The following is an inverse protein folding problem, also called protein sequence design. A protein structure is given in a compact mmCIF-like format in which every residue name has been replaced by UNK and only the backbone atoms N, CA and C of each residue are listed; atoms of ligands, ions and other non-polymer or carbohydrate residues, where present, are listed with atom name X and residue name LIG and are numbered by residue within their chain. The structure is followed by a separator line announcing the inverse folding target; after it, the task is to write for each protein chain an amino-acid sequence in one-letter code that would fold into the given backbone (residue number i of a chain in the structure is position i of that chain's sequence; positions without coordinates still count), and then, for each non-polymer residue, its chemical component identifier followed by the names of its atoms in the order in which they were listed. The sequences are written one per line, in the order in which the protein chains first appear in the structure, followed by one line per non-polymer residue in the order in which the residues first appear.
data_IF_233650892750
#
_entry.id   IF_233650892750
#
_cell.length_a   1.000
_cell.length_b   1.000
_cell.length_c   1.000
_cell.angle_alpha   90.00
_cell.angle_beta   90.00
_cell.angle_gamma   90.00
#
_symmetry.space_group_name_H-M   'P 1'
#
loop_
_entity.id
_entity.type
_entity.pdbx_description
1 polymer ?
#
# COMPACT_ATOMS: atom_id res chain seq x y z
N UNK A 1 9.06 -16.10 -28.60
CA UNK A 1 8.49 -15.33 -27.69
C UNK A 1 7.21 -14.05 -27.87
N UNK A 2 6.31 -14.28 -27.75
CA UNK A 2 5.49 -13.76 -27.44
C UNK A 2 5.37 -12.25 -26.57
N UNK A 3 5.52 -11.13 -26.89
CA UNK A 3 5.94 -9.74 -25.83
C UNK A 3 4.41 -8.96 -25.63
N UNK A 4 3.51 -9.31 -24.53
CA UNK A 4 2.38 -8.64 -24.20
C UNK A 4 2.34 -7.22 -23.73
N UNK A 5 1.99 -6.12 -24.07
CA UNK A 5 2.61 -4.85 -23.23
C UNK A 5 0.86 -4.47 -22.88
N UNK A 6 0.25 -4.39 -21.39
CA UNK A 6 -0.83 -4.21 -20.89
C UNK A 6 -1.67 -4.84 -22.44
N UNK A 7 -1.30 -6.07 -21.99
CA UNK A 7 -2.35 -7.64 -23.12
C UNK A 7 -2.42 -6.74 -24.29
N UNK A 8 -1.60 -5.78 -25.03
CA UNK A 8 -1.65 -5.30 -26.43
C UNK A 8 0.23 -6.40 -26.76
N UNK A 9 -0.20 -6.86 -27.74
CA UNK A 9 0.71 -7.60 -28.76
C UNK A 9 1.66 -6.51 -29.17
N UNK A 10 3.39 -6.27 -28.76
CA UNK A 10 4.28 -5.41 -28.87
C UNK A 10 5.34 -6.10 -29.59
N UNK A 11 5.87 -5.34 -30.61
CA UNK A 11 7.12 -5.68 -31.55
C UNK A 11 8.28 -4.82 -30.98
N UNK A 12 9.17 -5.38 -30.54
CA UNK A 12 10.14 -4.17 -30.07
C UNK A 12 11.37 -5.08 -30.74
N UNK A 13 12.05 -3.97 -31.39
CA UNK A 13 13.22 -4.48 -31.73
C UNK A 13 14.41 -4.41 -30.37
N UNK A 14 15.18 -6.04 -30.80
CA UNK A 14 15.92 -6.13 -29.15
C UNK A 14 16.83 -7.31 -29.09
N UNK A 15 18.15 -6.76 -29.36
CA UNK A 15 19.20 -7.94 -29.44
C UNK A 15 19.29 -8.78 -28.00
N UNK A 16 19.31 -8.57 -27.20
CA UNK A 16 19.23 -8.95 -26.21
C UNK A 16 19.22 -10.41 -25.63
N UNK A 17 19.51 -11.42 -24.73
CA UNK A 17 18.75 -12.53 -24.65
C UNK A 17 18.32 -13.27 -23.55
N UNK A 18 18.12 -12.29 -22.59
CA UNK A 18 17.39 -12.43 -21.40
C UNK A 18 16.45 -11.56 -20.81
N UNK A 19 15.03 -11.63 -20.19
CA UNK A 19 13.65 -11.45 -19.45
C UNK A 19 14.81 -9.79 -18.90
N UNK A 20 15.46 -9.84 -17.98
CA UNK A 20 16.19 -8.81 -17.54
C UNK A 20 16.80 -7.54 -18.50
N UNK A 21 17.58 -8.12 -19.38
CA UNK A 21 18.14 -7.55 -20.60
C UNK A 21 16.71 -6.71 -21.22
N UNK A 22 15.70 -7.14 -21.36
CA UNK A 22 14.71 -6.63 -21.79
C UNK A 22 13.92 -5.62 -21.02
N UNK A 23 13.60 -5.65 -20.16
CA UNK A 23 12.63 -5.11 -19.09
C UNK A 23 14.07 -3.85 -19.49
N UNK A 24 15.52 -3.96 -18.64
CA UNK A 24 16.05 -2.76 -18.96
C UNK A 24 16.08 -1.61 -20.36
N UNK A 25 15.72 -2.54 -21.44
CA UNK A 25 15.87 -1.63 -22.54
C UNK A 25 14.33 -0.73 -22.83
N UNK A 26 12.90 -1.54 -21.98
CA UNK A 26 11.69 -1.65 -22.75
C UNK A 26 11.72 0.18 -21.77
N UNK A 27 12.74 0.05 -20.14
CA UNK A 27 12.77 1.14 -19.41
C UNK A 27 13.57 2.22 -19.90
N UNK A 28 14.26 1.76 -20.40
CA UNK A 28 15.04 3.56 -21.40
C UNK A 28 14.70 3.66 -22.64
N UNK A 29 13.83 3.00 -23.40
CA UNK A 29 13.65 3.69 -24.46
C UNK A 29 12.22 3.91 -24.50
N UNK A 30 11.38 3.52 -23.39
CA UNK A 30 9.84 3.81 -23.78
C UNK A 30 9.20 4.53 -22.36
N UNK A 31 9.53 4.24 -21.02
CA UNK A 31 8.84 4.36 -19.90
C UNK A 31 9.68 5.36 -19.16
N UNK A 32 10.83 5.68 -18.94
CA UNK A 32 11.40 6.75 -18.26
C UNK A 32 11.18 8.23 -18.92
N UNK A 33 10.88 8.17 -20.40
CA UNK A 33 10.59 9.53 -20.35
C UNK A 33 8.83 10.19 -20.53
N UNK A 34 7.86 9.06 -19.97
CA UNK A 34 6.88 9.12 -19.62
C UNK A 34 6.51 9.14 -18.11
N UNK A 35 6.97 9.01 -17.23
CA UNK A 35 6.98 8.89 -15.99
C UNK A 35 6.08 7.39 -15.71
N UNK A 36 6.35 6.42 -16.82
CA UNK A 36 5.59 5.32 -16.78
C UNK A 36 6.85 4.32 -15.76
N UNK A 37 6.00 2.92 -15.16
CA UNK A 37 6.90 2.01 -14.46
C UNK A 37 6.13 0.91 -15.15
N UNK A 38 7.14 -0.32 -14.62
CA UNK A 38 7.09 -1.88 -14.79
C UNK A 38 6.12 -1.46 -13.17
N UNK A 39 4.92 -2.19 -13.48
CA UNK A 39 4.24 -2.85 -12.38
C UNK A 39 3.95 -4.56 -11.96
N UNK A 40 4.27 -4.89 -13.24
CA UNK A 40 3.99 -6.49 -12.79
C UNK A 40 4.61 -7.18 -14.38
N UNK A 41 5.26 -8.36 -14.28
CA UNK A 41 5.67 -9.33 -15.29
C UNK A 41 5.08 -10.36 -15.40
N UNK A 42 4.31 -11.38 -15.94
CA UNK A 42 4.33 -12.78 -16.16
C UNK A 42 4.93 -13.42 -17.54
N UNK A 43 5.59 -14.80 -16.71
CA UNK A 43 6.12 -15.15 -17.80
C UNK A 43 5.35 -16.74 -18.08
N UNK A 44 4.41 -16.83 -19.28
CA UNK A 44 3.79 -17.94 -19.61
C UNK A 44 2.65 -18.17 -18.80
N UNK A 45 2.04 -16.87 -18.37
CA UNK A 45 0.74 -16.84 -17.84
C UNK A 45 1.25 -17.12 -16.28
N UNK A 46 2.09 -17.08 -16.12
CA UNK A 46 2.78 -17.23 -14.41
C UNK A 46 3.15 -15.97 -13.83
N UNK A 47 2.78 -15.28 -12.55
CA UNK A 47 3.57 -13.87 -12.07
C UNK A 47 5.05 -14.32 -11.38
N UNK A 48 5.76 -13.13 -11.93
CA UNK A 48 7.04 -13.18 -11.63
C UNK A 48 7.73 -11.88 -10.87
N UNK A 49 8.35 -12.41 -10.13
CA UNK A 49 9.39 -10.96 -9.45
C UNK A 49 10.25 -10.39 -10.62
N UNK A 50 10.01 -8.92 -10.67
CA UNK A 50 11.05 -8.27 -11.22
C UNK A 50 12.73 -8.24 -11.01
N UNK A 51 12.33 -7.89 -9.00
CA UNK A 51 13.83 -8.27 -8.71
C UNK A 51 14.70 -9.57 -8.39
N UNK A 52 14.02 -10.67 -9.47
CA UNK A 52 14.33 -12.52 -8.61
C UNK A 52 15.43 -12.06 -9.64
N UNK A 53 16.20 -13.33 -9.35
CA UNK A 53 18.07 -13.30 -10.04
C UNK A 53 17.20 -13.95 -11.26
N UNK A 54 16.44 -15.09 -10.65
CA UNK A 54 15.75 -16.23 -11.80
C UNK A 54 15.36 -15.07 -13.13
N UNK A 55 14.15 -14.89 -12.58
CA UNK A 55 13.45 -13.97 -13.43
C UNK A 55 14.26 -13.02 -14.40
N UNK A 56 15.14 -12.67 -13.92
CA UNK A 56 16.00 -11.79 -15.06
C UNK A 56 17.42 -12.85 -15.93
N UNK A 57 17.35 -13.53 -15.33
CA UNK A 57 18.21 -14.85 -16.07
C UNK A 57 17.57 -15.57 -17.17
N UNK A 58 16.21 -15.37 -16.89
CA UNK A 58 15.68 -15.81 -17.74
C UNK A 58 15.89 -15.70 -19.26
N UNK A 59 16.01 -17.13 -20.09
CA UNK A 59 16.26 -16.53 -21.53
C UNK A 59 15.14 -16.62 -22.32
N UNK A 60 15.21 -15.27 -23.27
CA UNK A 60 13.68 -15.15 -23.91
C UNK A 60 13.14 -16.41 -25.23
N UNK A 61 14.32 -17.01 -25.30
CA UNK A 61 14.23 -18.05 -26.05
C UNK A 61 13.23 -19.08 -25.43
N UNK A 62 13.35 -19.64 -24.18
CA UNK A 62 12.97 -20.69 -23.48
C UNK A 62 11.54 -20.25 -23.01
N UNK A 63 10.98 -19.03 -23.22
CA UNK A 63 9.57 -18.62 -22.88
C UNK A 63 8.86 -18.56 -23.90
N UNK A 64 7.29 -19.11 -23.96
CA UNK A 64 6.57 -18.90 -24.60
C UNK A 64 5.96 -17.50 -24.83
N UNK A 65 5.45 -16.88 -24.01
CA UNK A 65 4.86 -15.29 -23.88
C UNK A 65 5.41 -14.68 -22.45
N UNK A 66 6.02 -13.11 -22.83
CA UNK A 66 6.13 -12.04 -21.32
C UNK A 66 5.11 -11.27 -21.46
N UNK A 67 4.27 -11.22 -20.95
CA UNK A 67 3.67 -10.07 -20.62
C UNK A 67 3.78 -9.00 -19.30
N UNK A 68 3.86 -7.43 -19.40
CA UNK A 68 4.25 -6.84 -18.77
C UNK A 68 3.33 -5.85 -18.68
N UNK A 69 2.70 -5.86 -17.67
CA UNK A 69 1.73 -4.32 -17.22
C UNK A 69 2.47 -3.01 -16.48
N UNK A 70 2.04 -1.83 -17.49
CA UNK A 70 3.14 -1.28 -17.38
C UNK A 70 1.52 0.08 -17.02
N UNK A 71 1.90 1.22 -15.55
CA UNK A 71 1.28 2.50 -15.23
C UNK A 71 1.94 3.50 -14.85
N UNK A 72 1.59 4.28 -14.90
CA UNK A 72 1.84 5.59 -14.96
C UNK A 72 1.98 5.77 -13.09
N UNK A 73 3.06 6.62 -12.82
CA UNK A 73 3.30 6.80 -11.29
C UNK A 73 2.02 7.21 -10.44
N UNK A 74 1.64 8.47 -11.78
CA UNK A 74 -0.06 9.16 -10.68
C UNK A 74 -0.94 7.95 -10.65
N UNK A 75 -1.33 6.81 -11.88
CA UNK A 75 -2.55 5.60 -11.92
C UNK A 75 -2.08 4.56 -10.51
N UNK A 76 -0.44 4.29 -10.28
CA UNK A 76 -0.43 3.68 -9.14
C UNK A 76 -0.93 4.55 -8.12
N UNK A 77 -0.68 5.39 -7.93
CA UNK A 77 -1.02 6.37 -6.52
C UNK A 77 -2.75 6.29 -6.65
N UNK A 78 -3.45 6.97 -7.60
CA UNK A 78 -4.89 6.89 -7.79
C UNK A 78 -5.50 5.32 -7.11
N UNK A 79 -5.17 4.35 -7.46
CA UNK A 79 -5.15 2.99 -7.13
C UNK A 79 -5.22 2.73 -5.66
N UNK A 80 -4.02 2.99 -5.14
CA UNK A 80 -3.42 3.38 -4.10
C UNK A 80 -4.80 3.53 -2.99
N UNK A 81 -4.64 5.25 -3.17
CA UNK A 81 -6.02 5.85 -2.60
C UNK A 81 -7.22 5.06 -2.56
N UNK A 82 -7.76 4.66 -3.51
CA UNK A 82 -8.81 4.07 -4.23
C UNK A 82 -8.82 2.49 -2.62
N UNK A 83 -7.76 2.06 -2.44
CA UNK A 83 -7.80 0.91 -2.02
C UNK A 83 -7.89 0.74 -0.45
N UNK A 84 -7.59 2.41 -0.02
CA UNK A 84 -6.81 3.09 0.96
C UNK A 84 -8.47 3.17 1.82
N UNK A 85 -9.39 4.42 0.84
CA UNK A 85 -10.29 4.23 1.64
C UNK A 85 -11.63 3.66 1.32
N UNK A 86 -11.33 2.56 0.39
CA UNK A 86 -11.90 1.31 0.99
C UNK A 86 -11.98 0.45 2.07
N UNK A 87 -10.62 0.43 2.62
CA UNK A 87 -9.82 0.23 3.58
C UNK A 87 -10.79 0.79 4.49
N UNK A 88 -10.28 2.16 4.63
CA UNK A 88 -11.05 2.71 6.04
C UNK A 88 -12.63 2.75 6.53
N UNK A 89 -13.06 2.43 5.01
CA UNK A 89 -14.71 1.83 5.06
C UNK A 89 -15.12 0.78 5.87
N UNK A 90 -14.32 -0.10 5.88
CA UNK A 90 -14.13 -1.68 6.83
C UNK A 90 -13.35 -1.53 8.43
N UNK A 91 -12.55 -0.72 8.37
CA UNK A 91 -11.59 -0.52 9.35
C UNK A 91 -12.18 0.43 10.71
N UNK A 92 -12.72 1.41 10.16
CA UNK A 92 -13.79 2.41 10.75
C UNK A 92 -14.81 1.41 11.93
N UNK A 93 -15.40 0.31 11.58
CA UNK A 93 -16.78 -0.41 12.00
C UNK A 93 -15.99 -1.38 12.80
N UNK A 94 -14.81 -2.06 12.16
CA UNK A 94 -13.87 -2.87 12.71
C UNK A 94 -13.22 -2.27 14.53
N UNK A 95 -13.01 -1.16 14.14
CA UNK A 95 -12.38 -0.85 15.58
C UNK A 95 -13.61 -0.24 16.31
N UNK A 96 -14.76 0.06 16.40
CA UNK A 96 -15.87 0.27 16.46
C UNK A 96 -16.57 -0.74 17.87
N UNK A 97 -16.39 -2.28 16.50
CA UNK A 97 -16.68 -3.76 17.25
C UNK A 97 -15.40 -3.75 18.23
N UNK A 98 -14.96 -4.06 18.00
CA UNK A 98 -13.30 -4.76 19.18
C UNK A 98 -13.41 -3.71 20.35
N UNK A 99 -13.96 -2.17 20.20
CA UNK A 99 -14.14 -1.52 21.70
C UNK A 99 -15.47 -2.31 22.40
N UNK A 100 -16.37 -2.47 21.60
CA UNK A 100 -17.44 -3.31 22.32
C UNK A 100 -17.36 -4.73 22.58
N UNK A 101 -16.35 -5.02 22.00
CA UNK A 101 -15.77 -6.53 22.87
C UNK A 101 -14.95 -6.70 24.03
N UNK A 102 -14.14 -5.56 23.86
CA UNK A 102 -13.51 -5.51 24.61
C UNK A 102 -14.14 -5.17 26.40
N UNK A 103 -15.15 -4.09 25.90
CA UNK A 103 -16.14 -3.42 27.12
C UNK A 103 -16.96 -4.35 27.50
N UNK A 104 -17.21 -5.37 26.84
CA UNK A 104 -17.96 -6.21 27.31
C UNK A 104 -17.52 -8.10 27.55
N UNK A 105 -16.27 -7.96 27.92
CA UNK A 105 -15.49 -9.36 28.24
C UNK A 105 -15.47 -10.35 26.96
N UNK A 106 -15.80 -10.07 25.77
CA UNK A 106 -15.33 -11.24 24.85
C UNK A 106 -14.07 -10.74 24.47
N UNK A 107 -13.04 -10.84 25.22
CA UNK A 107 -11.46 -10.56 24.99
C UNK A 107 -11.11 -11.29 23.89
N UNK A 108 -11.48 -12.47 23.87
CA UNK A 108 -10.61 -13.51 22.73
C UNK A 108 -11.25 -12.80 21.16
N UNK A 109 -12.59 -12.95 21.54
CA UNK A 109 -12.92 -11.93 19.82
C UNK A 109 -12.48 -10.47 19.48
N UNK A 110 -12.56 -9.68 20.61
CA UNK A 110 -11.75 -8.44 20.76
C UNK A 110 -10.12 -8.12 20.10
N UNK A 111 -9.41 -9.29 20.67
CA UNK A 111 -8.08 -9.35 20.27
C UNK A 111 -7.91 -9.65 18.85
N UNK A 112 -9.11 -10.72 18.10
CA UNK A 112 -9.34 -11.05 17.02
C UNK A 112 -9.37 -9.46 15.53
N UNK A 113 -10.33 -8.82 16.03
CA UNK A 113 -10.13 -7.48 15.74
C UNK A 113 -8.77 -6.45 16.08
N UNK A 114 -8.46 -6.50 17.11
CA UNK A 114 -7.25 -5.47 17.46
C UNK A 114 -6.12 -6.16 16.75
N UNK A 115 -5.94 -7.48 15.95
CA UNK A 115 -4.45 -7.44 15.36
C UNK A 115 -4.72 -7.20 14.23
N UNK A 116 -6.14 -7.16 13.11
CA UNK A 116 -6.58 -6.85 12.00
C UNK A 116 -6.25 -5.22 12.31
N UNK A 117 -6.69 -4.80 13.33
CA UNK A 117 -6.44 -2.61 13.24
C UNK A 117 -4.65 -2.85 13.52
N UNK A 118 -3.99 -3.44 13.85
CA UNK A 118 -2.56 -3.23 14.48
C UNK A 118 -1.82 -3.35 12.84
N UNK A 119 -2.11 -4.73 12.29
CA UNK A 119 -2.16 -4.94 10.81
C UNK A 119 -2.54 -3.40 9.51
N UNK A 120 -3.54 -2.99 9.86
CA UNK A 120 -4.29 -1.74 9.07
C UNK A 120 -3.25 -1.11 9.18
N UNK A 121 -2.60 -0.53 10.32
CA UNK A 121 -1.81 0.50 11.02
C UNK A 121 -1.06 0.58 10.06
N UNK A 122 -0.17 -0.70 10.09
CA UNK A 122 0.85 -0.31 9.69
C UNK A 122 0.63 -0.59 7.70
N UNK A 123 0.18 -1.39 7.31
CA UNK A 123 -0.29 -1.33 6.01
C UNK A 123 -0.70 0.09 4.95
N UNK A 124 -1.57 0.97 6.04
CA UNK A 124 -1.82 2.75 5.36
C UNK A 124 -1.06 3.38 6.02
N UNK A 125 -0.02 2.71 6.85
CA UNK A 125 1.08 4.13 7.21
C UNK A 125 2.19 4.15 5.87
N UNK A 126 2.62 2.51 5.77
CA UNK A 126 3.31 2.78 3.96
C UNK A 126 2.59 3.16 2.68
N UNK A 127 1.03 2.82 2.70
CA UNK A 127 0.28 3.44 1.51
C UNK A 127 0.71 4.72 1.66
N UNK A 128 0.52 5.52 2.57
CA UNK A 128 0.40 7.06 2.56
C UNK A 128 2.06 7.81 2.51
N UNK A 129 3.17 6.64 2.80
CA UNK A 129 4.17 6.72 2.72
C UNK A 129 5.02 7.11 0.84
N UNK A 130 3.93 6.32 0.40
CA UNK A 130 4.24 6.04 -1.12
C UNK A 130 3.55 7.14 -1.67
N UNK A 131 2.32 7.28 -1.29
CA UNK A 131 1.27 8.89 -1.84
C UNK A 131 1.74 10.10 -1.26
N UNK A 132 2.95 10.38 -0.38
CA UNK A 132 3.41 11.69 -0.14
C UNK A 132 4.81 11.63 -1.24
N UNK A 133 5.18 10.82 -0.92
CA UNK A 133 6.15 10.65 -1.68
C UNK A 133 6.09 10.56 -3.52
N UNK A 134 5.33 9.70 -4.15
CA UNK A 134 4.56 10.23 -5.43
C UNK A 134 4.65 10.86 -5.83
N UNK A 135 3.89 12.06 -5.08
CA UNK A 135 2.80 13.11 -5.42
C UNK A 135 3.63 14.48 -4.83
N UNK A 136 4.95 13.96 -4.34
CA UNK A 136 6.18 15.04 -3.65
C UNK A 136 5.66 15.96 -2.76
N UNK A 137 4.91 15.33 -1.74
CA UNK A 137 4.07 16.28 -0.75
C UNK A 137 5.10 16.37 0.22
N UNK A 138 5.60 17.21 1.02
CA UNK A 138 5.50 17.28 2.52
C UNK A 138 5.47 16.71 3.52
N UNK A 139 6.09 16.35 4.24
CA UNK A 139 5.36 15.68 5.83
C UNK A 139 5.40 16.61 6.67
N UNK A 140 6.13 18.23 6.33
CA UNK A 140 5.59 18.82 7.01
C UNK A 140 3.98 20.07 6.54
N UNK A 141 3.84 19.39 5.45
CA UNK A 141 2.02 19.85 5.27
C UNK A 141 1.02 19.77 6.28
N UNK A 142 0.54 21.23 6.13
CA UNK A 142 -0.44 20.92 7.42
C UNK A 142 -2.12 20.56 6.63
N UNK A 143 -2.71 19.91 7.00
CA UNK A 143 -4.00 19.72 6.81
C UNK A 143 -4.84 19.71 8.30
N UNK A 144 -5.99 20.54 8.45
CA UNK A 144 -6.76 20.30 8.90
C UNK A 144 -5.93 20.89 10.56
N UNK A 145 -5.08 21.76 10.69
CA UNK A 145 -4.41 22.20 11.90
C UNK A 145 -3.22 21.42 12.23
N UNK A 146 -3.52 20.47 11.45
CA UNK A 146 -1.80 19.66 12.13
C UNK A 146 -0.96 18.97 10.92
N UNK A 147 0.59 18.98 10.98
CA UNK A 147 1.38 18.34 9.90
C UNK A 147 1.04 16.99 9.77
N UNK A 148 1.58 16.39 9.01
CA UNK A 148 1.27 14.99 8.48
C UNK A 148 2.44 14.29 9.48
N UNK A 149 3.39 14.82 9.77
CA UNK A 149 4.66 14.12 10.86
C UNK A 149 4.16 14.47 11.80
N UNK A 150 3.26 15.26 12.30
CA UNK A 150 2.70 15.63 13.92
C UNK A 150 1.58 13.95 14.40
N UNK A 151 1.14 14.03 12.77
CA UNK A 151 -0.32 12.83 13.13
C UNK A 151 0.79 11.57 12.71
N UNK A 152 1.81 11.69 12.51
CA UNK A 152 2.69 10.03 12.47
C UNK A 152 3.00 9.84 13.69
N UNK A 153 3.27 11.31 14.44
CA UNK A 153 4.31 11.21 15.49
C UNK A 153 3.14 10.24 16.92
N UNK A 154 1.97 10.88 16.81
CA UNK A 154 0.86 10.60 17.37
C UNK A 154 0.33 9.39 17.56
N UNK A 155 0.38 8.53 15.72
CA UNK A 155 -0.18 7.42 15.51
C UNK A 155 0.61 6.15 16.45
N UNK A 156 2.06 6.44 15.97
CA UNK A 156 3.17 5.98 17.00
C UNK A 156 3.19 5.48 18.43
N UNK A 157 2.76 6.60 18.62
CA UNK A 157 2.80 7.16 20.30
C UNK A 157 1.53 6.08 20.76
N UNK A 158 0.26 6.17 20.17
CA UNK A 158 -0.96 5.38 20.31
C UNK A 158 -0.90 3.99 20.37
N UNK A 159 -0.11 3.99 19.39
CA UNK A 159 0.14 2.38 18.94
C UNK A 159 1.14 1.25 20.05
N UNK A 160 1.97 2.42 20.49
CA UNK A 160 2.71 1.96 21.46
C UNK A 160 1.91 1.59 22.87
N UNK A 161 1.29 2.67 23.41
CA UNK A 161 0.12 2.51 23.99
C UNK A 161 -0.95 1.21 24.06
N UNK A 162 -1.21 1.27 22.96
CA UNK A 162 -1.90 -0.20 22.92
C UNK A 162 -1.01 -1.22 22.95
N UNK A 163 -0.10 -1.22 22.40
CA UNK A 163 0.46 -2.89 22.42
C UNK A 163 0.64 -3.20 24.24
N UNK A 164 0.94 -1.73 24.46
CA UNK A 164 2.02 -2.27 26.29
C UNK A 164 -0.18 -2.66 27.02
N UNK A 165 -0.93 -1.56 26.68
CA UNK A 165 -2.61 -1.95 27.33
C UNK A 165 -2.29 -3.45 27.06
N UNK A 166 -2.51 -4.12 25.43
CA UNK A 166 -2.67 -5.47 25.42
C UNK A 166 -1.95 -6.13 26.55
N UNK A 167 -0.37 -6.08 26.46
CA UNK A 167 0.02 -7.15 27.00
C UNK A 167 -0.08 -7.16 28.49
N UNK A 168 -0.66 -5.93 28.99
CA UNK A 168 -1.08 -5.95 30.81
C UNK A 168 -1.89 -6.44 30.61
N UNK A 169 -3.53 -6.76 29.44
CA UNK A 169 -4.14 -7.11 29.47
C UNK A 169 -5.38 -5.92 30.22
N UNK A 170 -4.77 -4.88 30.06
CA UNK A 170 -5.79 -3.88 30.36
C UNK A 170 -6.78 -3.36 29.33
N UNK A 171 -7.71 -4.11 29.33
CA UNK A 171 -8.86 -3.86 28.09
C UNK A 171 -9.82 -2.93 28.21
N UNK A 172 -9.59 -2.26 29.89
CA UNK A 172 -10.13 -0.79 29.73
C UNK A 172 -10.06 0.55 28.81
N UNK A 173 -8.53 0.29 29.48
CA UNK A 173 -7.53 1.15 28.36
C UNK A 173 -7.65 0.87 26.88
N UNK A 174 -7.27 -0.31 26.50
CA UNK A 174 -7.08 -0.46 25.33
C UNK A 174 -8.30 -0.15 24.19
N UNK A 175 -9.81 -0.22 25.08
CA UNK A 175 -10.71 0.25 24.33
C UNK A 175 -10.95 1.70 24.40
N UNK A 176 -10.12 2.30 25.63
CA UNK A 176 -10.60 3.91 25.70
C UNK A 176 -9.79 4.15 24.61
N UNK A 177 -7.98 3.48 24.20
CA UNK A 177 -7.12 4.20 23.34
C UNK A 177 -8.16 4.10 21.93
N UNK A 178 -8.47 2.64 22.07
CA UNK A 178 -8.83 2.77 20.18
C UNK A 178 -10.72 3.78 20.07
N UNK A 179 -11.18 3.75 21.39
CA UNK A 179 -12.61 4.96 20.70
C UNK A 179 -11.98 5.97 20.84
N UNK A 180 -11.54 6.86 21.72
CA UNK A 180 -11.06 8.12 21.39
C UNK A 180 -9.66 8.65 21.04
N UNK A 181 -8.94 8.05 20.33
CA UNK A 181 -7.80 8.30 20.16
C UNK A 181 -7.38 7.46 18.24
N UNK A 182 -7.81 5.89 18.43
CA UNK A 182 -7.60 5.85 16.80
C UNK A 182 -8.72 5.72 15.71
N UNK A 183 -9.92 5.73 16.41
CA UNK A 183 -11.24 6.07 15.70
C UNK A 183 -11.15 7.37 14.94
N UNK A 184 -10.91 8.43 15.64
CA UNK A 184 -10.52 9.64 15.23
C UNK A 184 -9.38 9.67 14.58
N UNK A 185 -8.60 9.22 14.90
CA UNK A 185 -7.44 9.46 13.57
C UNK A 185 -7.98 9.08 12.92
N UNK A 186 -8.35 7.70 11.99
CA UNK A 186 -8.80 6.89 11.14
C UNK A 186 -10.29 7.57 10.35
N UNK A 187 -10.56 8.86 10.87
CA UNK A 187 -11.87 9.50 10.61
C UNK A 187 -11.01 10.77 9.75
N UNK A 188 -10.04 11.13 10.48
CA UNK A 188 -9.52 12.36 9.91
C UNK A 188 -8.19 11.95 9.07
N UNK A 189 -8.07 10.84 8.43
CA UNK A 189 -7.13 10.03 7.76
C UNK A 189 -8.21 9.81 6.49
N UNK A 190 -9.44 9.96 6.59
CA UNK A 190 -10.22 9.32 5.60
C UNK A 190 -10.26 10.63 4.53
N UNK A 191 -10.15 11.80 5.67
CA UNK A 191 -10.85 13.38 4.94
C UNK A 191 -9.43 13.56 4.31
N UNK A 192 -8.23 13.28 5.07
CA UNK A 192 -6.78 13.61 4.28
C UNK A 192 -6.76 12.73 2.87
N UNK A 193 -7.33 11.88 2.84
CA UNK A 193 -6.79 10.72 1.30
C UNK A 193 -7.54 11.53 0.58
N UNK A 194 -9.12 11.75 0.81
CA UNK A 194 -9.58 12.27 -0.18
C UNK A 194 -9.26 13.74 -0.46
N UNK A 195 -8.79 14.89 -0.01
CA UNK A 195 -8.02 16.01 -0.02
C UNK A 195 -6.65 15.32 -1.49
N UNK A 196 -6.42 14.53 -1.11
CA UNK A 196 -5.00 13.90 -1.98
C UNK A 196 -5.57 13.49 -3.04
N UNK A 197 -6.70 12.94 -3.22
CA UNK A 197 -7.53 12.68 -4.44
C UNK A 197 -8.11 13.38 -5.52
N UNK A 198 -8.17 14.48 -4.73
CA UNK A 198 -8.89 16.04 -5.50
C UNK A 198 -7.41 16.83 -5.97
N UNK A 199 -6.53 16.52 -5.46
CA UNK A 199 -5.28 17.63 -6.24
C UNK A 199 -4.13 16.27 -7.06
#
# INVERSE_FOLDING_TARGET
MKLLINGKEEVVSFSGQTVGELILHIEKEGLAQQGNVIRSIQIDGKESSLDSSATQKTLLLEIGTLEIEISTLLEIVNKNLENAESYLIRLIPGIEKSVELFRTGNEQEANQFFINIIDGIDWLSQVLDMILAAKSISPAMVFDGKSIQDRRATLVDFTQQMVEANKNQDWVLLADLLEYEILPYYQELSNLLTHFRSQ
#
